data_IF_123940904537
#
_entry.id   IF_123940904537
#
_cell.length_a   1.000
_cell.length_b   1.000
_cell.length_c   1.000
_cell.angle_alpha   90.00
_cell.angle_beta   90.00
_cell.angle_gamma   90.00
#
_symmetry.space_group_name_H-M   'P 1'
#
loop_
_entity.id
_entity.type
_entity.pdbx_description
1 polymer ?
#
# COMPACT_ATOMS: atom_id res chain seq x y z
N UNK A 1 15.29 -1.38 23.34
CA UNK A 1 15.17 -1.34 22.21
C UNK A 1 13.65 -0.98 22.27
N UNK A 2 12.89 -0.71 21.01
CA UNK A 2 11.86 -0.46 20.90
C UNK A 2 11.11 -2.25 20.20
N UNK A 3 10.16 -2.18 20.50
CA UNK A 3 9.41 -3.20 19.88
C UNK A 3 7.96 -2.96 18.77
N UNK A 4 8.01 -3.30 17.80
CA UNK A 4 6.86 -2.99 17.16
C UNK A 4 6.08 -4.24 16.05
N UNK A 5 4.59 -4.45 16.39
CA UNK A 5 4.49 -5.29 15.72
C UNK A 5 4.00 -5.03 14.08
N UNK A 6 4.75 -5.35 12.95
CA UNK A 6 4.31 -5.28 11.51
C UNK A 6 3.15 -6.57 10.80
N UNK A 7 1.91 -6.58 10.71
CA UNK A 7 1.09 -7.08 10.16
C UNK A 7 1.31 -7.63 8.77
N UNK A 8 1.02 -8.70 8.18
CA UNK A 8 1.63 -9.61 6.97
C UNK A 8 2.57 -9.31 6.35
N UNK A 9 3.87 -9.88 6.99
CA UNK A 9 5.05 -9.68 7.01
C UNK A 9 5.46 -9.71 5.24
N UNK A 10 4.94 -11.41 4.71
CA UNK A 10 5.08 -11.44 3.34
C UNK A 10 4.56 -10.73 1.97
N UNK A 11 4.28 -9.55 2.28
CA UNK A 11 3.42 -8.47 1.31
C UNK A 11 4.78 -7.83 1.17
N UNK A 12 4.37 -6.94 0.06
CA UNK A 12 5.10 -5.87 -1.16
C UNK A 12 5.90 -4.60 0.07
N UNK A 13 4.34 -3.98 0.86
CA UNK A 13 4.30 -2.92 1.50
C UNK A 13 5.07 -3.36 2.86
N UNK A 14 4.88 -4.13 3.34
CA UNK A 14 5.04 -4.62 4.56
C UNK A 14 6.82 -5.30 4.79
N UNK A 15 7.09 -5.76 4.17
CA UNK A 15 8.61 -6.19 3.37
C UNK A 15 9.38 -5.08 4.09
N UNK A 16 9.07 -3.72 3.11
CA UNK A 16 9.93 -2.84 3.27
C UNK A 16 10.05 -1.92 4.44
N UNK A 17 8.44 -2.48 5.10
CA UNK A 17 8.55 -1.52 6.58
C UNK A 17 9.28 -2.22 7.67
N UNK A 18 9.67 -3.31 7.50
CA UNK A 18 10.08 -4.18 8.09
C UNK A 18 11.61 -4.00 7.77
N UNK A 19 12.73 -3.87 6.71
CA UNK A 19 13.04 -3.29 6.44
C UNK A 19 13.61 -1.96 6.93
N UNK A 20 12.87 -0.65 6.96
CA UNK A 20 13.07 0.33 7.66
C UNK A 20 12.86 0.47 8.83
N UNK A 21 12.37 -0.44 9.79
CA UNK A 21 12.24 -0.05 11.10
C UNK A 21 13.72 -0.89 11.40
N UNK A 22 13.89 -2.47 11.02
CA UNK A 22 15.28 -3.15 11.24
C UNK A 22 16.03 -2.04 11.12
N UNK A 23 16.45 -1.23 10.31
CA UNK A 23 17.76 -0.33 9.98
C UNK A 23 17.41 0.77 10.86
N UNK A 24 16.18 1.15 10.92
CA UNK A 24 16.01 2.30 12.47
C UNK A 24 16.35 1.73 14.23
N UNK A 25 17.01 0.27 14.42
CA UNK A 25 17.55 -0.37 15.11
C UNK A 25 16.12 -0.24 16.35
N UNK A 26 15.00 -0.84 15.27
CA UNK A 26 13.81 -1.62 16.14
C UNK A 26 13.82 -3.21 15.89
N UNK A 27 13.53 -3.84 17.25
CA UNK A 27 12.64 -5.08 17.17
C UNK A 27 11.31 -4.79 16.23
N UNK A 28 11.21 -5.82 15.75
CA UNK A 28 10.14 -6.51 14.61
C UNK A 28 9.51 -7.41 14.93
N UNK A 29 8.33 -7.89 15.23
CA UNK A 29 7.98 -8.88 15.40
C UNK A 29 6.34 -9.03 13.99
N UNK A 30 6.22 -10.07 13.03
CA UNK A 30 5.65 -9.96 11.90
C UNK A 30 4.43 -10.85 12.11
N UNK A 31 4.03 -10.64 11.58
CA UNK A 31 2.45 -12.15 11.71
C UNK A 31 2.61 -12.99 10.07
N UNK A 32 2.58 -13.61 9.69
CA UNK A 32 2.54 -14.61 8.16
C UNK A 32 1.43 -15.45 9.01
N UNK A 33 0.72 -16.11 7.03
CA UNK A 33 -0.18 -16.96 7.61
C UNK A 33 0.30 -18.94 7.84
N UNK A 34 1.19 -18.71 7.54
CA UNK A 34 2.07 -19.85 8.16
C UNK A 34 3.63 -19.47 8.42
N UNK A 35 4.20 -20.48 9.18
CA UNK A 35 5.61 -20.24 10.05
C UNK A 35 6.51 -20.89 8.72
N UNK A 36 5.89 -21.66 7.54
CA UNK A 36 6.58 -21.96 6.65
C UNK A 36 7.03 -20.69 5.24
N UNK A 37 6.91 -19.66 5.61
CA UNK A 37 6.94 -18.25 4.71
C UNK A 37 8.08 -17.73 5.32
N UNK A 38 8.22 -18.06 6.94
CA UNK A 38 9.34 -17.27 7.95
C UNK A 38 10.73 -17.17 7.09
N UNK A 39 11.26 -18.42 6.77
CA UNK A 39 12.45 -18.28 6.14
C UNK A 39 12.65 -17.72 5.07
N UNK A 40 11.72 -17.73 4.10
CA UNK A 40 11.46 -17.05 2.47
C UNK A 40 11.75 -15.99 3.07
N UNK A 41 10.78 -14.73 3.97
CA UNK A 41 10.65 -13.41 4.36
C UNK A 41 12.28 -13.18 4.56
N UNK A 42 12.90 -14.29 5.38
CA UNK A 42 13.76 -13.39 5.56
C UNK A 42 14.83 -13.25 4.91
N UNK A 43 15.03 -14.32 4.20
CA UNK A 43 15.65 -14.17 2.78
C UNK A 43 15.53 -13.09 1.78
N UNK A 44 14.37 -13.01 1.44
CA UNK A 44 13.80 -11.84 0.68
C UNK A 44 14.14 -10.31 1.58
N UNK A 45 14.38 -10.12 2.45
CA UNK A 45 14.77 -9.21 3.28
C UNK A 45 16.58 -8.96 3.82
N UNK A 46 16.83 -10.69 3.52
CA UNK A 46 18.44 -10.28 3.67
C UNK A 46 19.59 -9.50 3.26
N UNK A 47 19.13 -8.56 2.21
CA UNK A 47 20.06 -8.32 1.06
C UNK A 47 19.58 -6.73 1.34
N UNK A 48 18.62 -6.53 1.84
CA UNK A 48 18.05 -5.04 2.38
C UNK A 48 18.90 -4.58 3.86
N UNK A 49 19.09 -5.75 4.93
CA UNK A 49 19.29 -5.30 6.24
C UNK A 49 20.62 -6.13 6.70
N UNK A 50 21.70 -5.65 7.32
CA UNK A 50 22.71 -6.28 8.21
C UNK A 50 22.47 -7.67 8.60
N UNK A 51 23.21 -8.33 9.23
CA UNK A 51 23.08 -9.42 9.73
C UNK A 51 22.42 -9.40 11.50
N UNK A 52 23.13 -8.26 11.59
CA UNK A 52 22.97 -7.84 13.32
C UNK A 52 21.42 -7.24 13.30
N UNK A 53 21.23 -6.79 12.18
CA UNK A 53 19.53 -6.12 12.46
C UNK A 53 18.89 -7.50 11.74
N UNK A 54 18.78 -8.03 11.21
CA UNK A 54 18.06 -9.20 11.55
C UNK A 54 18.47 -10.27 11.99
N UNK A 55 19.03 -10.30 13.41
CA UNK A 55 18.70 -10.57 14.70
C UNK A 55 17.67 -10.32 15.28
N UNK A 56 16.97 -8.86 15.33
CA UNK A 56 15.86 -8.29 16.07
C UNK A 56 14.85 -8.34 15.18
N UNK A 57 14.33 -9.56 13.82
CA UNK A 57 12.72 -10.07 13.28
C UNK A 57 13.18 -11.35 13.85
N UNK A 58 11.75 -11.44 14.42
CA UNK A 58 11.10 -12.35 14.90
C UNK A 58 9.53 -12.60 14.00
N UNK A 59 9.04 -13.61 14.20
CA UNK A 59 7.94 -14.13 13.29
C UNK A 59 6.82 -15.14 14.14
N UNK A 60 5.17 -14.31 13.87
CA UNK A 60 4.10 -15.26 14.46
C UNK A 60 3.01 -15.98 13.70
N UNK A 61 2.36 -16.73 13.79
CA UNK A 61 1.38 -17.32 12.80
C UNK A 61 0.42 -16.43 13.08
N UNK A 62 -0.25 -15.65 12.44
CA UNK A 62 -1.60 -15.05 12.65
C UNK A 62 -2.06 -14.69 11.46
N UNK A 63 -3.84 -14.92 11.12
CA UNK A 63 -4.32 -14.50 10.37
C UNK A 63 -5.19 -13.56 10.33
N UNK A 64 -5.82 -12.61 9.36
CA UNK A 64 -7.14 -11.66 9.30
C UNK A 64 -7.93 -11.87 9.74
N UNK A 65 -8.58 -13.24 9.53
CA UNK A 65 -9.68 -13.73 9.75
C UNK A 65 -9.62 -14.57 10.77
N UNK A 66 -8.88 -14.41 11.86
CA UNK A 66 -8.64 -15.71 13.18
C UNK A 66 -8.17 -15.04 14.22
N UNK A 67 -8.95 -14.86 14.98
CA UNK A 67 -8.18 -13.81 16.40
C UNK A 67 -6.95 -14.85 17.31
N UNK A 68 -6.52 -15.81 16.74
CA UNK A 68 -5.46 -16.57 17.25
C UNK A 68 -4.12 -16.22 17.44
N UNK A 69 -3.57 -16.21 18.49
CA UNK A 69 -2.15 -15.91 18.51
C UNK A 69 -1.66 -13.92 18.33
N UNK A 70 -2.80 -13.36 18.29
CA UNK A 70 -2.70 -11.91 18.01
C UNK A 70 -2.15 -10.82 19.17
N UNK A 71 -3.28 -11.11 20.31
CA UNK A 71 -2.51 -10.85 21.35
C UNK A 71 -1.25 -11.42 21.90
N UNK A 72 -1.25 -12.40 22.39
CA UNK A 72 -0.38 -12.76 22.79
C UNK A 72 1.23 -12.46 21.96
N UNK A 73 1.25 -12.62 20.72
CA UNK A 73 2.15 -11.72 19.84
C UNK A 73 2.80 -10.52 20.24
N UNK A 74 1.01 -9.35 20.36
CA UNK A 74 1.29 -8.12 20.31
C UNK A 74 1.80 -7.34 21.95
N UNK A 75 1.55 -8.14 22.62
CA UNK A 75 1.78 -8.19 24.15
C UNK A 75 3.55 -7.37 24.26
N UNK A 76 3.88 -6.58 25.00
CA UNK A 76 4.91 -5.63 25.20
C UNK A 76 5.58 -5.24 23.98
N UNK A 77 4.58 -5.10 22.76
CA UNK A 77 5.12 -4.09 21.95
C UNK A 77 4.82 -2.23 22.40
N UNK A 78 5.59 -1.87 21.61
CA UNK A 78 5.27 -0.27 21.38
C UNK A 78 4.06 0.31 20.68
N UNK A 79 4.28 -0.59 19.63
CA UNK A 79 3.21 -0.45 18.33
C UNK A 79 2.81 -1.17 17.87
N UNK A 80 1.48 -0.87 16.83
CA UNK A 80 1.65 -1.65 15.93
C UNK A 80 1.43 -1.38 14.26
N UNK A 81 1.98 -1.57 13.59
CA UNK A 81 2.02 -0.94 12.28
C UNK A 81 1.23 -2.00 11.05
N UNK A 82 -0.07 -1.79 11.29
CA UNK A 82 -0.96 -2.64 10.91
C UNK A 82 -1.15 -2.10 8.95
N UNK A 83 -0.75 -3.04 8.30
CA UNK A 83 0.09 -2.96 6.73
C UNK A 83 -1.22 -4.32 6.16
N UNK A 84 -1.51 -5.34 6.52
CA UNK A 84 -1.94 -6.26 5.78
C UNK A 84 -3.64 -5.72 5.90
N UNK A 85 -4.00 -6.49 4.87
CA UNK A 85 -5.08 -5.96 4.03
C UNK A 85 -5.32 -6.60 3.10
N UNK A 86 -6.81 -7.81 3.71
CA UNK A 86 -7.43 -8.76 2.63
C UNK A 86 -7.85 -8.15 1.34
N UNK A 87 -7.55 -8.58 0.47
CA UNK A 87 -7.50 -8.03 -0.82
C UNK A 87 -9.01 -8.39 -1.84
N UNK A 88 -8.98 -9.93 -1.55
CA UNK A 88 -10.14 -10.56 -1.74
C UNK A 88 -9.65 -11.32 -2.88
N UNK A 89 -10.10 -12.37 -3.69
CA UNK A 89 -9.53 -13.18 -4.44
C UNK A 89 -10.28 -12.60 -6.47
N UNK A 90 -11.04 -11.78 -6.39
CA UNK A 90 -12.24 -11.29 -7.57
C UNK A 90 -13.21 -11.63 -7.71
N UNK A 91 -13.92 -12.50 -6.96
CA UNK A 91 -15.09 -13.19 -6.85
C UNK A 91 -16.02 -13.06 -5.75
N UNK A 92 -15.20 -12.17 -5.09
CA UNK A 92 -16.18 -11.51 -4.05
C UNK A 92 -17.04 -10.77 -4.16
N UNK A 93 -18.47 -10.57 -3.63
CA UNK A 93 -19.29 -9.45 -3.69
C UNK A 93 -18.68 -8.37 -2.92
N UNK A 94 -19.41 -7.24 -2.99
CA UNK A 94 -18.88 -6.27 -2.76
C UNK A 94 -19.13 -6.03 -1.15
N UNK A 95 -20.12 -6.50 -0.59
CA UNK A 95 -20.62 -6.80 0.72
C UNK A 95 -19.48 -7.86 1.59
N UNK A 96 -19.19 -8.82 1.28
CA UNK A 96 -18.01 -9.85 1.24
C UNK A 96 -16.64 -9.37 1.41
N UNK A 97 -16.22 -8.54 0.50
CA UNK A 97 -15.09 -8.04 0.50
C UNK A 97 -15.15 -6.83 1.85
N UNK A 98 -16.29 -6.11 1.64
CA UNK A 98 -15.89 -4.97 2.76
C UNK A 98 -15.76 -5.83 4.41
N UNK A 99 -16.83 -6.64 4.66
CA UNK A 99 -16.60 -7.02 5.70
C UNK A 99 -15.74 -8.23 5.92
N UNK A 100 -14.65 -8.56 5.74
CA UNK A 100 -13.56 -8.97 4.99
C UNK A 100 -12.28 -8.10 5.56
N UNK A 101 -12.26 -6.99 4.91
CA UNK A 101 -11.50 -5.89 4.79
C UNK A 101 -11.58 -5.43 6.63
N UNK A 102 -12.95 -5.05 6.68
CA UNK A 102 -13.02 -4.23 8.19
C UNK A 102 -13.32 -5.20 9.46
N UNK A 103 -13.60 -6.92 9.19
CA UNK A 103 -12.80 -7.60 10.24
C UNK A 103 -12.06 -7.67 10.55
N UNK A 104 -11.19 -7.87 9.42
CA UNK A 104 -9.58 -8.34 9.71
C UNK A 104 -8.85 -6.79 10.27
N UNK A 105 -9.26 -5.69 9.96
CA UNK A 105 -8.86 -4.74 10.62
C UNK A 105 -9.22 -4.34 12.07
N UNK A 106 -10.54 -5.04 12.68
CA UNK A 106 -11.06 -4.87 13.57
C UNK A 106 -10.10 -5.88 14.81
N UNK A 107 -9.92 -7.23 14.25
CA UNK A 107 -9.07 -8.27 14.70
C UNK A 107 -7.79 -7.48 15.37
N UNK A 108 -7.23 -6.79 14.39
CA UNK A 108 -5.96 -6.54 14.60
C UNK A 108 -5.88 -5.41 15.93
N UNK A 109 -6.92 -4.32 15.78
CA UNK A 109 -7.21 -3.29 17.01
C UNK A 109 -7.80 -3.68 18.27
N UNK A 110 -8.38 -4.97 18.24
CA UNK A 110 -8.80 -5.37 19.31
C UNK A 110 -7.91 -5.98 20.42
N UNK A 111 -7.07 -6.99 20.04
CA UNK A 111 -5.74 -7.57 19.47
C UNK A 111 -4.94 -6.68 20.63
N UNK A 112 -4.60 -5.45 19.41
CA UNK A 112 -3.76 -4.06 20.31
C UNK A 112 -4.49 -3.46 21.55
N UNK A 113 -5.49 -3.50 21.63
CA UNK A 113 -6.23 -3.19 22.51
C UNK A 113 -6.13 -3.99 24.12
N UNK A 114 -6.17 -4.91 23.61
CA UNK A 114 -6.45 -6.32 24.77
C UNK A 114 -4.63 -6.56 25.19
N UNK A 115 -3.65 -6.74 24.40
CA UNK A 115 -2.52 -6.40 24.84
C UNK A 115 -2.08 -5.47 25.66
N UNK A 116 -2.67 -4.18 25.69
CA UNK A 116 -2.13 -3.37 25.98
C UNK A 116 -1.71 -2.06 25.53
N UNK A 117 -1.47 -2.59 23.91
CA UNK A 117 -0.89 -1.60 23.12
C UNK A 117 -1.72 -0.26 22.61
N UNK A 118 -1.40 1.10 22.73
CA UNK A 118 -2.11 1.73 22.58
C UNK A 118 -2.12 2.42 20.79
N UNK A 119 -0.43 2.49 20.86
CA UNK A 119 -0.10 2.86 19.30
C UNK A 119 -0.39 2.04 18.34
N UNK A 120 -1.17 2.38 17.39
CA UNK A 120 -1.48 1.80 15.91
C UNK A 120 -1.07 2.93 14.72
N UNK A 121 0.08 2.55 13.59
CA UNK A 121 -0.07 3.05 12.39
C UNK A 121 -0.89 2.37 11.45
N UNK A 122 -1.52 2.66 10.47
CA UNK A 122 -2.76 1.49 9.69
C UNK A 122 -2.68 1.95 8.16
N UNK A 123 -1.80 0.99 7.69
CA UNK A 123 -2.07 1.54 5.89
C UNK A 123 -3.55 1.55 5.25
N UNK A 124 -4.03 2.65 5.08
CA UNK A 124 -5.11 2.76 4.51
C UNK A 124 -5.12 3.28 3.00
N UNK A 125 -5.18 3.94 2.13
CA UNK A 125 -5.28 4.21 0.59
C UNK A 125 -5.83 5.62 0.36
N UNK A 126 -5.47 6.01 -0.78
CA UNK A 126 -6.42 7.43 -1.30
C UNK A 126 -7.69 7.10 -2.31
N UNK A 127 -7.93 5.12 -2.34
CA UNK A 127 -9.18 4.91 -2.25
C UNK A 127 -10.66 5.76 -1.57
N UNK A 128 -9.48 5.99 0.07
CA UNK A 128 -10.37 6.72 0.57
C UNK A 128 -10.35 7.93 0.88
N UNK A 129 -9.83 8.65 -0.09
CA UNK A 129 -10.17 10.03 -0.64
C UNK A 129 -10.41 10.25 -2.13
N UNK A 130 -11.42 9.81 -2.58
CA UNK A 130 -11.40 10.00 -4.08
C UNK A 130 -13.60 10.70 -4.10
N UNK A 131 -13.18 11.33 -5.09
CA UNK A 131 -14.09 12.44 -5.10
C UNK A 131 -14.90 11.95 -6.05
N UNK A 132 -15.87 12.74 -6.30
CA UNK A 132 -17.02 12.14 -7.69
C UNK A 132 -15.97 12.16 -8.90
N UNK A 133 -16.74 11.79 -10.60
CA UNK A 133 -16.32 11.63 -11.21
C UNK A 133 -15.94 12.99 -11.72
N UNK A 134 -14.67 13.57 -12.53
CA UNK A 134 -14.95 14.90 -13.47
C UNK A 134 -14.75 16.01 -12.19
N UNK A 135 -14.51 15.66 -11.01
CA UNK A 135 -13.51 16.61 -10.06
C UNK A 135 -12.15 16.97 -10.24
N UNK A 136 -12.07 18.31 -10.06
CA UNK A 136 -10.63 19.07 -10.38
C UNK A 136 -10.22 19.84 -9.51
N UNK A 137 -10.09 19.07 -8.14
CA UNK A 137 -10.01 19.40 -6.60
C UNK A 137 -8.65 19.27 -6.37
N UNK A 138 -8.24 20.07 -5.79
CA UNK A 138 -6.67 19.17 -4.98
C UNK A 138 -6.89 18.68 -3.46
N UNK A 139 -7.29 17.60 -2.88
CA UNK A 139 -7.66 17.14 -1.56
C UNK A 139 -6.70 17.18 -0.83
N UNK A 140 -7.01 17.21 0.15
CA UNK A 140 -5.87 17.05 1.70
C UNK A 140 -6.49 15.96 2.41
N UNK A 141 -5.95 15.46 4.00
CA UNK A 141 -6.47 14.54 4.10
C UNK A 141 -7.80 14.66 5.16
N UNK A 142 -9.00 15.85 5.41
CA UNK A 142 -9.79 16.54 5.39
C UNK A 142 -10.92 15.61 4.64
N UNK A 143 -10.66 15.72 3.34
CA UNK A 143 -11.48 14.70 2.24
C UNK A 143 -11.64 13.31 2.53
N UNK A 144 -12.99 12.63 2.87
CA UNK A 144 -13.61 11.22 2.77
C UNK A 144 -14.42 11.03 1.65
N UNK A 145 -13.58 9.94 1.27
CA UNK A 145 -14.69 9.10 -0.07
C UNK A 145 -16.14 9.03 0.47
N UNK A 146 -17.23 9.57 -0.17
CA UNK A 146 -18.66 9.09 -0.02
C UNK A 146 -19.00 7.70 -0.50
N UNK A 147 -19.11 6.58 0.31
CA UNK A 147 -19.49 5.65 -0.15
C UNK A 147 -20.52 4.96 -0.95
N UNK A 148 -21.53 6.02 -1.12
CA UNK A 148 -22.80 5.96 -2.35
C UNK A 148 -22.25 6.44 -3.36
N UNK A 149 -21.01 7.35 -3.83
CA UNK A 149 -20.40 7.42 -4.94
C UNK A 149 -20.85 6.27 -6.10
N UNK A 150 -21.40 6.21 -7.08
CA UNK A 150 -21.33 5.06 -7.85
C UNK A 150 -20.28 4.58 -8.67
N UNK A 151 -19.50 5.52 -8.99
CA UNK A 151 -18.40 5.13 -9.49
C UNK A 151 -17.11 4.68 -8.88
N UNK A 152 -17.23 4.27 -7.46
CA UNK A 152 -16.43 3.20 -6.80
C UNK A 152 -16.64 1.79 -7.39
N UNK A 153 -15.13 1.43 -7.25
CA UNK A 153 -15.43 -0.25 -7.44
C UNK A 153 -14.85 -0.92 -6.09
N UNK A 154 -15.70 -2.11 -5.74
CA UNK A 154 -15.53 -3.02 -4.69
C UNK A 154 -14.47 -2.21 -3.48
N UNK A 155 -12.77 -2.06 -3.92
CA UNK A 155 -11.98 -2.17 -3.40
C UNK A 155 -11.97 -0.86 -2.72
N UNK A 156 -12.02 0.07 -4.10
CA UNK A 156 -12.50 1.69 -3.20
C UNK A 156 -13.36 1.50 -1.79
N UNK A 157 -14.95 0.62 -1.85
CA UNK A 157 -15.70 0.89 -0.82
C UNK A 157 -14.96 0.38 0.46
N UNK A 158 -14.18 -0.99 0.38
CA UNK A 158 -14.00 -1.70 1.42
C UNK A 158 -12.46 -1.07 2.25
N UNK A 159 -11.57 -0.08 1.65
CA UNK A 159 -10.70 0.96 1.64
C UNK A 159 -11.54 1.75 3.09
N UNK A 160 -12.84 2.28 1.95
CA UNK A 160 -13.36 3.71 3.01
C UNK A 160 -14.11 2.89 4.14
N UNK A 161 -14.91 1.88 4.12
CA UNK A 161 -15.62 1.29 5.47
C UNK A 161 -14.64 0.78 6.18
N UNK A 162 -13.13 0.22 5.93
CA UNK A 162 -12.25 -0.29 6.80
C UNK A 162 -11.49 0.99 7.39
N UNK A 163 -11.25 1.89 6.90
CA UNK A 163 -11.15 3.09 7.43
C UNK A 163 -11.55 3.47 8.44
N UNK A 164 -12.84 3.81 8.08
CA UNK A 164 -14.02 4.80 8.89
C UNK A 164 -14.00 3.46 10.31
N UNK A 165 -14.72 2.46 10.10
CA UNK A 165 -14.77 1.25 11.03
C UNK A 165 -13.44 1.52 12.25
N UNK A 166 -12.24 1.68 11.87
CA UNK A 166 -10.90 1.95 12.33
C UNK A 166 -10.80 3.15 13.18
N UNK A 167 -11.20 4.06 12.70
CA UNK A 167 -11.42 5.31 13.93
C UNK A 167 -12.54 5.42 14.74
N UNK A 168 -13.59 5.02 14.05
CA UNK A 168 -14.69 4.41 15.16
C UNK A 168 -14.27 3.73 16.42
N UNK A 169 -13.46 2.83 16.22
CA UNK A 169 -13.06 1.70 17.09
C UNK A 169 -12.27 2.76 17.91
N UNK A 170 -11.32 3.17 17.52
CA UNK A 170 -10.25 3.56 18.62
C UNK A 170 -10.47 4.62 19.29
N UNK A 171 -11.48 5.80 18.76
CA UNK A 171 -12.35 6.62 19.23
C UNK A 171 -13.20 6.35 20.60
N UNK A 172 -14.05 5.29 20.56
CA UNK A 172 -14.60 4.37 21.97
C UNK A 172 -13.51 4.10 22.76
N UNK A 173 -12.55 3.22 21.87
CA UNK A 173 -11.62 2.34 22.97
C UNK A 173 -10.29 3.73 23.64
N UNK A 174 -10.53 4.89 22.85
CA UNK A 174 -9.01 5.45 23.39
C UNK A 174 -7.83 5.37 22.83
N UNK A 175 -7.57 4.76 21.78
CA UNK A 175 -6.63 4.29 21.18
C UNK A 175 -5.85 5.43 20.48
N UNK A 176 -4.39 5.72 20.26
CA UNK A 176 -3.75 6.06 19.53
C UNK A 176 -3.33 5.85 17.96
N UNK A 177 -4.34 5.99 16.76
CA UNK A 177 -4.63 5.69 15.61
C UNK A 177 -3.62 7.09 14.90
N UNK A 178 -2.83 6.69 13.91
CA UNK A 178 -2.56 6.95 12.40
C UNK A 178 -2.56 6.35 11.46
N UNK A 179 -3.26 6.98 10.20
CA UNK A 179 -3.50 6.38 8.86
C UNK A 179 -2.88 6.95 8.06
N UNK A 180 -2.36 5.89 7.07
CA UNK A 180 -1.27 6.75 6.06
C UNK A 180 -1.78 5.74 4.93
N UNK A 181 -2.18 6.74 3.65
CA UNK A 181 -2.84 6.61 2.06
C UNK A 181 -1.94 7.02 1.42
N UNK A 182 -1.23 6.13 0.85
CA UNK A 182 -0.69 5.63 -0.08
C UNK A 182 -1.55 5.58 -1.55
N UNK A 183 -1.00 6.27 -3.21
CA UNK A 183 -1.44 6.28 -4.17
C UNK A 183 -0.99 5.04 -5.21
N UNK A 184 -0.67 4.99 -6.16
CA UNK A 184 -0.30 3.57 -6.76
C UNK A 184 0.92 3.32 -6.41
N UNK A 185 1.54 2.35 -5.44
CA UNK A 185 2.69 2.06 -4.97
C UNK A 185 3.53 1.50 -5.29
N UNK A 186 4.55 1.58 -6.01
CA UNK A 186 5.56 1.17 -6.79
C UNK A 186 6.90 1.26 -6.06
N UNK A 187 8.02 1.05 -7.00
CA UNK A 187 9.52 0.73 -5.85
C UNK A 187 10.17 -0.94 -6.39
N UNK A 188 11.52 -0.81 -5.91
CA UNK A 188 12.16 -1.80 -6.47
C UNK A 188 11.11 -3.04 -5.68
N UNK A 189 11.55 -4.16 -5.86
CA UNK A 189 10.83 -5.75 -4.85
C UNK A 189 11.94 -6.24 -4.20
N UNK A 190 11.68 -7.31 -3.41
CA UNK A 190 12.58 -7.54 -2.70
C UNK A 190 12.60 -9.25 -2.85
N UNK A 191 11.81 -9.85 -3.98
CA UNK A 191 11.49 -11.20 -4.37
C UNK A 191 10.37 -10.91 -5.40
N UNK A 192 10.73 -12.30 -5.94
CA UNK A 192 9.67 -12.48 -7.06
C UNK A 192 8.17 -13.00 -6.48
N UNK A 193 8.41 -13.11 -5.26
CA UNK A 193 7.14 -13.62 -4.38
C UNK A 193 6.43 -11.83 -4.14
N UNK A 194 6.88 -10.98 -4.37
CA UNK A 194 6.40 -9.45 -3.49
C UNK A 194 6.12 -8.68 -4.58
N UNK A 195 5.76 -8.75 -6.14
CA UNK A 195 5.25 -7.88 -6.86
C UNK A 195 4.19 -7.12 -6.99
N UNK A 196 3.22 -8.17 -6.10
CA UNK A 196 1.87 -7.06 -6.18
C UNK A 196 2.01 -5.97 -7.00
N UNK A 197 1.54 -4.60 -6.48
CA UNK A 197 1.31 -3.59 -7.67
C UNK A 197 2.35 -2.98 -8.53
N UNK A 198 3.13 -3.44 -8.39
CA UNK A 198 4.49 -3.96 -9.56
C UNK A 198 4.21 -4.60 -10.60
N UNK A 199 2.95 -5.35 -10.70
CA UNK A 199 2.40 -6.15 -11.86
C UNK A 199 2.31 -5.16 -13.04
N UNK A 200 1.68 -4.07 -12.49
CA UNK A 200 1.00 -2.65 -13.52
C UNK A 200 2.57 -2.87 -14.09
N UNK A 201 3.51 -2.16 -13.44
CA UNK A 201 4.59 -1.77 -14.01
C UNK A 201 5.33 -2.64 -14.78
N UNK A 202 5.29 -3.68 -14.57
CA UNK A 202 5.70 -5.55 -15.38
C UNK A 202 4.74 -5.27 -16.10
N UNK A 203 3.52 -5.25 -17.08
CA UNK A 203 2.66 -5.12 -17.69
C UNK A 203 2.80 -3.96 -18.89
N UNK A 204 3.67 -2.88 -18.04
CA UNK A 204 4.28 -1.62 -19.42
C UNK A 204 5.89 -2.23 -19.46
N UNK A 205 6.47 -2.54 -19.36
CA UNK A 205 7.89 -3.29 -19.04
C UNK A 205 7.99 -4.36 -20.26
N UNK A 206 6.87 -5.28 -20.62
CA UNK A 206 6.75 -6.03 -21.42
C UNK A 206 5.79 -5.23 -22.74
N UNK A 207 5.83 -3.95 -22.44
CA UNK A 207 4.87 -3.53 -23.61
C UNK A 207 3.71 -3.92 -23.56
N UNK A 208 2.47 -2.54 -23.16
CA UNK A 208 0.86 -2.87 -23.28
C UNK A 208 0.46 -2.94 -24.70
N UNK A 209 -0.51 -3.98 -25.48
CA UNK A 209 -0.90 -3.83 -26.83
C UNK A 209 -1.65 -2.06 -26.96
N UNK A 210 -2.32 -1.31 -26.16
CA UNK A 210 -2.86 -0.14 -25.95
C UNK A 210 -2.67 0.04 -24.63
N UNK A 211 -2.24 1.61 -24.44
CA UNK A 211 -2.31 2.17 -23.42
C UNK A 211 -3.52 3.06 -23.05
N UNK A 212 -3.99 3.05 -21.58
CA UNK A 212 -5.19 3.93 -21.32
C UNK A 212 -4.34 5.32 -20.72
N UNK A 213 -5.56 6.06 -21.14
CA UNK A 213 -5.05 7.42 -20.25
C UNK A 213 -5.21 7.58 -18.91
N UNK A 214 -4.42 6.96 -18.10
CA UNK A 214 -4.23 7.00 -16.74
C UNK A 214 -3.46 7.37 -16.03
N UNK A 215 -3.61 8.86 -15.00
CA UNK A 215 -2.46 9.52 -14.43
C UNK A 215 -2.17 8.48 -13.10
N UNK A 216 -1.15 8.04 -12.49
CA UNK A 216 -1.01 7.53 -11.73
C UNK A 216 0.27 8.90 -10.44
N UNK A 217 -0.86 8.67 -9.28
CA UNK A 217 -0.07 9.22 -8.35
C UNK A 217 1.21 8.46 -7.46
N UNK A 218 1.84 8.61 -7.42
CA UNK A 218 3.28 7.13 -7.74
C UNK A 218 3.25 7.18 -5.54
N UNK A 219 3.46 6.31 -5.32
CA UNK A 219 3.98 5.97 -3.46
C UNK A 219 5.44 5.27 -3.98
N UNK A 220 6.45 5.82 -3.82
CA UNK A 220 7.63 4.86 -3.45
C UNK A 220 7.37 4.07 -2.23
N UNK A 221 7.63 2.62 -2.54
CA UNK A 221 6.97 1.74 -1.31
C UNK A 221 8.65 2.19 -0.11
N UNK A 222 9.43 2.62 -0.36
CA UNK A 222 10.81 2.98 0.69
C UNK A 222 10.00 4.10 1.00
N UNK A 223 9.45 5.36 0.86
CA UNK A 223 9.38 6.49 1.18
C UNK A 223 7.66 6.28 1.98
N UNK A 224 7.06 5.70 1.71
CA UNK A 224 5.84 4.45 2.64
C UNK A 224 6.51 4.00 3.31
N UNK A 225 7.07 3.05 3.74
CA UNK A 225 7.93 2.18 4.83
C UNK A 225 8.59 3.62 5.62
N UNK A 226 9.18 4.31 5.37
CA UNK A 226 9.26 5.77 6.18
C UNK A 226 8.23 6.37 6.22
N UNK A 227 7.52 6.85 5.93
CA UNK A 227 6.35 7.27 6.45
C UNK A 227 5.30 6.64 7.69
N UNK A 228 5.57 5.04 7.43
CA UNK A 228 4.90 4.64 8.82
C UNK A 228 5.56 4.78 10.06
N UNK A 229 7.16 4.68 9.87
CA UNK A 229 7.88 4.72 10.94
C UNK A 229 7.71 6.31 11.77
N UNK A 230 7.96 7.15 10.63
CA UNK A 230 7.87 8.61 11.22
C UNK A 230 6.57 9.18 11.86
N UNK A 231 5.46 8.49 11.41
CA UNK A 231 4.23 8.53 11.67
C UNK A 231 4.15 7.92 13.48
N UNK A 232 4.58 6.48 13.52
CA UNK A 232 4.85 5.49 14.58
C UNK A 232 5.86 6.83 15.75
N UNK A 233 6.80 7.36 15.10
CA UNK A 233 8.12 8.04 15.92
C UNK A 233 7.64 9.24 16.69
N UNK A 234 6.53 10.12 15.93
CA UNK A 234 6.15 11.10 15.94
C UNK A 234 4.60 11.39 16.83
N UNK A 235 4.66 11.92 18.45
CA UNK A 235 3.06 12.14 18.54
C UNK A 235 2.37 13.29 18.05
N UNK A 236 2.76 13.98 17.31
CA UNK A 236 2.22 14.82 16.47
C UNK A 236 1.26 14.35 15.63
N UNK A 237 1.81 12.76 14.90
CA UNK A 237 0.87 12.04 14.11
C UNK A 237 -0.25 11.80 14.53
N UNK A 238 -0.50 11.71 16.13
CA UNK A 238 -1.09 10.78 16.11
C UNK A 238 -3.35 11.39 15.72
N UNK A 239 -3.84 10.73 15.90
CA UNK A 239 -5.09 11.40 15.64
C UNK A 239 -5.31 12.01 14.18
N UNK A 240 -3.90 11.53 13.13
CA UNK A 240 -4.06 12.30 11.56
C UNK A 240 -4.80 11.13 10.95
N UNK A 241 -4.25 11.49 9.50
CA UNK A 241 -4.45 10.83 8.46
C UNK A 241 -3.38 11.44 7.60
N UNK A 242 -2.46 11.00 6.62
CA UNK A 242 -1.28 11.28 6.13
C UNK A 242 -1.73 10.67 4.12
N UNK A 243 -1.84 11.61 3.57
CA UNK A 243 -1.33 11.58 1.95
C UNK A 243 -0.21 11.22 1.89
N UNK A 244 0.16 9.81 1.50
CA UNK A 244 1.39 9.53 0.93
C UNK A 244 1.91 9.49 -0.67
N UNK A 245 1.12 9.91 -1.48
CA UNK A 245 1.33 10.58 -2.54
C UNK A 245 0.72 11.78 -3.28
N UNK A 246 1.50 12.44 -4.14
CA UNK A 246 1.42 13.79 -4.65
C UNK A 246 1.62 14.07 -6.26
N UNK A 247 3.08 13.23 -6.28
CA UNK A 247 3.43 13.79 -7.82
C UNK A 247 3.02 12.50 -9.18
N UNK A 248 2.27 12.53 -10.31
CA UNK A 248 1.81 12.34 -10.94
C UNK A 248 2.63 11.57 -12.16
N UNK A 249 2.16 10.82 -13.06
CA UNK A 249 2.87 10.11 -13.88
C UNK A 249 1.98 9.61 -14.72
N UNK A 250 2.00 9.64 -16.07
CA UNK A 250 0.75 8.94 -16.67
C UNK A 250 1.52 7.61 -17.44
N UNK A 251 0.46 6.71 -17.10
CA UNK A 251 1.10 5.37 -17.88
C UNK A 251 1.33 5.67 -19.18
N UNK A 252 1.47 6.12 -20.24
CA UNK A 252 2.18 6.74 -21.19
C UNK A 252 3.19 6.77 -21.19
N UNK A 253 3.77 7.82 -20.10
CA UNK A 253 5.07 8.31 -19.71
C UNK A 253 5.92 7.48 -19.25
N UNK A 254 5.15 6.51 -18.37
CA UNK A 254 5.97 5.60 -17.91
C UNK A 254 6.66 4.02 -18.93
N UNK A 255 5.76 3.84 -19.94
CA UNK A 255 6.25 3.35 -21.07
C UNK A 255 7.89 4.11 -22.14
N UNK A 256 7.16 5.35 -21.76
CA UNK A 256 8.33 5.74 -22.71
C UNK A 256 9.60 5.96 -22.21
N UNK A 257 9.99 5.77 -20.56
CA UNK A 257 10.58 6.01 -20.19
C UNK A 257 11.55 4.57 -20.48
N UNK A 258 10.68 3.61 -20.43
CA UNK A 258 11.00 2.15 -20.74
C UNK A 258 11.67 1.87 -21.68
N UNK A 259 10.71 2.57 -23.09
CA UNK A 259 11.08 2.77 -23.89
C UNK A 259 12.57 2.98 -24.07
N UNK A 260 12.85 4.18 -23.94
CA UNK A 260 14.26 4.70 -24.03
C UNK A 260 15.07 4.12 -23.13
N UNK A 261 14.95 3.47 -22.17
CA UNK A 261 15.91 2.75 -21.05
C UNK A 261 16.72 1.47 -20.87
N UNK A 262 15.31 0.72 -21.91
CA UNK A 262 15.16 -0.96 -22.26
C UNK A 262 15.01 -1.08 -23.62
N UNK A 263 15.89 -0.19 -24.57
CA UNK A 263 15.35 -0.40 -26.18
C UNK A 263 15.20 -1.96 -26.74
N UNK A 264 15.81 -2.88 -25.82
CA UNK A 264 16.07 -4.54 -26.15
C UNK A 264 14.23 -5.02 -26.22
N UNK A 265 13.54 -4.32 -25.54
CA UNK A 265 12.35 -4.66 -25.49
C UNK A 265 11.24 -4.49 -26.31
N UNK A 266 11.54 -3.58 -27.35
CA UNK A 266 11.05 -2.48 -28.35
C UNK A 266 9.46 -2.46 -28.28
N UNK A 267 9.05 -1.74 -26.75
CA UNK A 267 8.01 -1.46 -26.52
C UNK A 267 7.35 -0.53 -27.56
N UNK A 268 5.73 -0.34 -27.88
CA UNK A 268 5.20 0.24 -28.86
C UNK A 268 4.30 0.89 -27.91
N UNK A 269 4.62 1.92 -27.96
CA UNK A 269 2.95 3.07 -27.40
C UNK A 269 2.21 2.63 -28.02
N UNK A 270 1.41 3.02 -28.17
CA UNK A 270 -0.60 3.28 -28.88
C UNK A 270 -1.36 3.63 -27.65
N UNK A 271 -2.22 5.22 -27.78
CA UNK A 271 -3.31 5.21 -26.73
C UNK A 271 -4.35 4.59 -27.57
N UNK A 272 -4.71 4.42 -26.22
CA UNK A 272 -6.39 3.91 -26.43
C UNK A 272 -7.19 4.68 -26.33
N UNK A 273 -8.19 5.22 -27.02
CA UNK A 273 -9.12 5.89 -27.11
C UNK A 273 -10.05 5.65 -25.65
N UNK A 274 -10.67 6.71 -25.04
CA UNK A 274 -11.57 5.90 -23.68
C UNK A 274 -13.03 5.96 -23.90
N UNK A 275 -13.09 6.06 -25.12
CA UNK A 275 -14.27 5.26 -25.45
C UNK A 275 -14.30 3.61 -25.48
N UNK A 276 -13.56 3.71 -25.97
CA UNK A 276 -12.98 2.03 -26.60
C UNK A 276 -12.17 1.54 -24.93
N UNK A 277 -12.06 1.89 -24.09
CA UNK A 277 -11.66 1.84 -22.86
C UNK A 277 -12.93 1.45 -22.04
N UNK A 278 -13.72 2.37 -22.18
CA UNK A 278 -15.14 1.96 -21.52
C UNK A 278 -16.19 1.02 -22.02
N UNK A 279 -16.04 0.89 -23.05
CA UNK A 279 -16.51 -0.16 -24.07
C UNK A 279 -15.85 -1.82 -23.45
N UNK A 280 -14.65 -1.62 -23.60
CA UNK A 280 -14.11 -3.09 -23.34
C UNK A 280 -14.06 -3.28 -21.74
N UNK A 281 -14.17 -2.53 -20.55
CA UNK A 281 -14.76 -2.58 -19.48
C UNK A 281 -15.49 -3.24 -19.35
N UNK A 282 -16.64 -3.46 -19.68
CA UNK A 282 -17.50 -3.98 -19.68
C UNK A 282 -17.41 -5.80 -19.79
N UNK A 283 -16.36 -6.05 -20.72
CA UNK A 283 -16.17 -7.60 -20.65
C UNK A 283 -14.98 -7.93 -20.28
N UNK A 284 -14.05 -6.74 -19.62
CA UNK A 284 -12.30 -7.09 -19.16
C UNK A 284 -12.51 -6.30 -17.93
N UNK A 285 -12.51 -7.31 -16.43
CA UNK A 285 -12.40 -7.17 -15.22
C UNK A 285 -11.30 -5.75 -15.31
N UNK A 286 -10.25 -6.07 -15.62
CA UNK A 286 -8.81 -5.56 -15.18
C UNK A 286 -8.76 -3.77 -15.88
N UNK A 287 -9.90 -4.01 -16.78
CA UNK A 287 -9.82 -1.97 -17.49
C UNK A 287 -11.48 -1.92 -16.58
N UNK A 288 -12.05 -2.32 -15.74
CA UNK A 288 -13.42 -1.92 -14.95
C UNK A 288 -12.40 -0.86 -14.08
N UNK A 289 -11.28 -1.38 -13.31
CA UNK A 289 -11.03 -1.02 -12.33
C UNK A 289 -9.99 0.50 -12.65
N UNK A 290 -9.85 0.83 -14.04
CA UNK A 290 -9.14 2.03 -14.64
C UNK A 290 -10.02 3.09 -15.13
N UNK A 291 -11.52 2.57 -15.47
CA UNK A 291 -12.71 3.64 -15.75
C UNK A 291 -12.72 4.58 -14.69
N UNK A 292 -12.63 4.43 -13.30
CA UNK A 292 -12.50 5.65 -12.77
C UNK A 292 -11.77 6.36 -12.91
N UNK A 293 -10.24 6.06 -13.50
CA UNK A 293 -8.73 6.93 -13.42
C UNK A 293 -8.72 7.58 -14.90
N UNK A 294 -9.24 7.34 -15.71
CA UNK A 294 -9.94 8.07 -17.20
C UNK A 294 -9.50 9.57 -17.32
N UNK A 295 -8.83 10.15 -17.63
CA UNK A 295 -8.33 11.37 -17.61
C UNK A 295 -8.98 11.82 -15.79
N UNK A 296 -8.55 11.92 -15.31
CA UNK A 296 -8.46 12.39 -13.74
C UNK A 296 -7.89 13.14 -13.58
N UNK A 297 -8.62 14.63 -13.14
CA UNK A 297 -7.80 15.71 -12.91
C UNK A 297 -7.46 16.24 -11.76
N UNK A 298 -8.06 14.79 -10.51
CA UNK A 298 -8.49 15.64 -9.04
C UNK A 298 -7.03 15.05 -8.72
N UNK A 299 -6.42 15.80 -7.73
CA UNK A 299 -4.69 15.70 -7.11
C UNK A 299 -5.03 15.18 -5.52
N UNK A 300 -4.06 14.75 -4.93
CA UNK A 300 -3.63 14.87 -3.55
C UNK A 300 -2.52 16.09 -3.09
N UNK A 301 -2.78 16.92 -1.98
CA UNK A 301 -1.21 17.28 -1.30
C UNK A 301 -0.85 16.25 -0.66
N UNK A 302 0.59 16.39 -0.21
CA UNK A 302 1.38 15.71 1.05
C UNK A 302 1.60 16.34 1.68
N UNK A 303 1.24 17.65 1.52
CA UNK A 303 2.01 18.77 2.62
C UNK A 303 1.96 18.41 4.38
N UNK A 304 0.52 18.10 5.05
CA UNK A 304 0.77 17.22 6.10
C UNK A 304 1.77 16.59 6.29
N UNK A 305 2.12 15.23 5.50
CA UNK A 305 2.97 14.66 6.10
C UNK A 305 4.55 15.09 5.96
N UNK A 306 4.77 16.20 5.07
CA UNK A 306 5.86 16.99 4.69
C UNK A 306 6.32 17.84 5.74
N UNK A 307 5.21 19.10 6.10
CA UNK A 307 5.18 19.80 7.63
C UNK A 307 4.86 19.54 8.97
N UNK A 308 4.24 18.10 9.21
CA UNK A 308 4.43 17.46 10.30
C UNK A 308 5.58 16.99 10.54
N UNK A 309 5.87 16.11 9.61
CA UNK A 309 6.87 14.59 10.24
C UNK A 309 8.09 15.06 9.06
N UNK A 310 8.41 15.81 8.47
CA UNK A 310 9.40 16.21 7.38
C UNK A 310 9.99 14.84 6.36
N UNK A 311 8.60 14.58 6.02
CA UNK A 311 8.52 13.16 5.04
C UNK A 311 8.90 13.92 3.58
N UNK A 312 9.27 12.99 3.04
CA UNK A 312 10.13 13.18 1.63
C UNK A 312 9.82 12.59 0.66
N UNK A 313 9.90 13.01 -0.51
CA UNK A 313 9.19 11.48 -1.83
C UNK A 313 10.52 11.34 -2.88
N UNK A 314 10.73 10.53 -3.00
CA UNK A 314 11.11 9.75 -4.17
C UNK A 314 10.25 10.54 -5.85
N UNK A 315 11.14 10.76 -6.64
CA UNK A 315 10.21 10.99 -8.24
C UNK A 315 10.07 10.12 -8.58
N UNK A 316 9.01 10.11 -9.41
CA UNK A 316 8.14 8.74 -9.93
C UNK A 316 8.85 7.85 -10.37
N UNK A 317 9.52 9.22 -11.89
CA UNK A 317 10.99 8.36 -12.65
C UNK A 317 11.29 7.27 -12.05
N UNK A 318 12.02 7.68 -10.93
CA UNK A 318 13.47 6.74 -10.71
C UNK A 318 12.42 5.98 -10.27
N UNK A 319 11.38 6.12 -9.06
CA UNK A 319 10.31 4.87 -8.62
C UNK A 319 10.48 3.90 -9.84
N UNK A 320 10.00 4.36 -10.72
CA UNK A 320 9.49 3.16 -11.97
C UNK A 320 10.50 2.61 -12.24
N UNK A 321 11.83 3.27 -12.76
CA UNK A 321 13.17 3.01 -13.33
C UNK A 321 13.63 1.88 -12.18
N UNK A 322 13.39 2.22 -10.48
CA UNK A 322 14.16 0.64 -9.95
C UNK A 322 13.04 -0.30 -9.79
N UNK A 323 12.01 -0.21 -9.53
CA UNK A 323 11.00 -1.31 -10.02
C UNK A 323 11.44 -2.33 -11.06
N UNK A 324 11.64 -1.61 -11.96
CA UNK A 324 11.90 -1.95 -13.87
C UNK A 324 13.13 -2.75 -13.78
N UNK A 325 14.20 -1.81 -13.09
CA UNK A 325 15.68 -3.23 -12.74
C UNK A 325 15.15 -3.98 -12.04
N UNK A 326 14.75 -4.02 -10.85
CA UNK A 326 14.22 -5.40 -9.95
C UNK A 326 13.85 -6.42 -10.47
N UNK A 327 13.00 -5.82 -10.93
CA UNK A 327 11.80 -6.72 -12.11
C UNK A 327 12.50 -7.82 -13.28
N UNK A 328 13.53 -6.98 -13.55
CA UNK A 328 14.28 -7.52 -14.78
C UNK A 328 15.84 -8.05 -14.17
N UNK A 329 16.14 -8.09 -13.28
CA UNK A 329 17.35 -8.57 -12.37
C UNK A 329 16.63 -9.91 -11.68
N UNK A 330 15.56 -9.93 -11.46
CA UNK A 330 14.82 -11.60 -11.39
C UNK A 330 14.48 -11.91 -12.15
N UNK A 331 14.32 -11.47 -13.40
CA UNK A 331 13.97 -12.31 -14.79
C UNK A 331 12.16 -12.22 -15.02
N UNK A 332 11.60 -11.51 -14.56
CA UNK A 332 10.21 -11.69 -14.62
C UNK A 332 9.57 -10.72 -15.56
N UNK A 333 10.32 -10.45 -16.57
CA UNK A 333 10.29 -9.41 -17.74
C UNK A 333 10.09 -10.96 -18.58
N UNK A 334 10.15 -11.82 -18.36
CA UNK A 334 10.52 -12.64 -19.91
C UNK A 334 8.75 -12.94 -19.82
#
# INVERSE_FOLDING_TARGET
MKKVVVTGGTGFVAGWVIVDFLNAGYEVSTSVRSMKKADRLEKEIAGAVSKDEMKNLSFFEADLTSDKNWVESIKGADGVIHVASPMGNGTQTVEELVNVAKNGTLTVLKAAKEAGVKRVVMTSSQAASTPESGSTAVLDESFWTDVKNPDLDPYRISKVESEKAAWEYVKEEGMELTTVLPGAIFGPILSDKAVSSNRILLQMLNGLPMTPHVPLEISDVRDLARLHRLAFENPVAIGKRYLAASQVLQMADVEKIYQTNFPYKKIKIRMMPNTVTKLLARFVPSLRALVPMLDRKYRHTTAAAENDLGWTQHKPEETVMDAAKTLIKLGLDK
#
